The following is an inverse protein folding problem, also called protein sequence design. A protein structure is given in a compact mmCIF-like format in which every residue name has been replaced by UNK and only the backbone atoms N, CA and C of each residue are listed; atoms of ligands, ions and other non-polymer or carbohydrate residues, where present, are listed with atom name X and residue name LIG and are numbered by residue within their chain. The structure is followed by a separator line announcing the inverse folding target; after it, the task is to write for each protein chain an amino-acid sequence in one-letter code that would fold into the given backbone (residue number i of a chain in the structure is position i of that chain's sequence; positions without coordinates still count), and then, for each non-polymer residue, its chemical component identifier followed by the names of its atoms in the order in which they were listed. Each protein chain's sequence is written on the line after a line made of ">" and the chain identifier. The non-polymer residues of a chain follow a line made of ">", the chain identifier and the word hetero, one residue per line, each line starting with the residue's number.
data_IF_551328723898
#
_entry.id   IF_551328723898
#
_cell.length_a   1.000
_cell.length_b   1.000
_cell.length_c   1.000
_cell.angle_alpha   90.00
_cell.angle_beta   90.00
_cell.angle_gamma   90.00
#
_symmetry.space_group_name_H-M   'P 1'
#
loop_
_entity.id
_entity.type
_entity.pdbx_description
1 polymer ?
#
# COMPACT_ATOMS: atom_id res chain seq x y z
N UNK A 1 -7.62 5.70 -3.06
CA UNK A 1 -6.28 5.79 -2.76
C UNK A 1 -6.77 6.79 -1.29
N UNK A 2 -6.90 8.14 -1.47
CA UNK A 2 -7.30 8.70 -0.22
C UNK A 2 -8.61 8.67 0.72
N UNK A 3 -9.66 7.93 0.12
CA UNK A 3 -10.97 7.61 1.30
C UNK A 3 -10.42 6.54 1.70
N UNK A 4 -10.03 5.46 0.99
CA UNK A 4 -10.04 4.57 1.64
C UNK A 4 -8.87 4.02 2.54
N UNK A 5 -7.71 4.95 2.62
CA UNK A 5 -6.80 4.73 3.63
C UNK A 5 -7.24 5.53 4.58
N UNK A 6 -7.84 7.09 4.59
CA UNK A 6 -8.30 7.53 6.14
C UNK A 6 -9.32 6.50 6.21
N UNK A 7 -10.44 5.87 5.79
CA UNK A 7 -11.01 5.03 6.25
C UNK A 7 -10.55 4.17 7.27
N UNK A 8 -9.64 3.29 6.82
CA UNK A 8 -8.42 2.19 7.55
C UNK A 8 -7.86 3.00 8.58
N UNK A 9 -7.19 4.29 8.60
CA UNK A 9 -6.51 4.90 9.63
C UNK A 9 -7.62 5.34 10.64
N UNK A 10 -8.82 5.09 10.17
CA UNK A 10 -9.99 5.61 11.41
C UNK A 10 -10.50 4.51 12.12
N UNK A 11 -10.07 3.30 11.78
CA UNK A 11 -10.10 1.85 12.16
C UNK A 11 -9.28 1.38 12.93
N UNK A 12 -7.75 2.44 12.91
CA UNK A 12 -6.63 2.05 14.03
C UNK A 12 -6.22 1.04 13.25
N UNK A 13 -5.89 1.19 11.99
CA UNK A 13 -5.16 0.30 10.58
C UNK A 13 -3.96 0.65 9.98
N UNK A 14 -3.24 0.69 9.77
CA UNK A 14 -1.59 1.08 8.94
C UNK A 14 -2.04 0.41 7.60
N UNK A 15 -2.70 0.42 6.30
CA UNK A 15 -2.62 -0.02 5.53
C UNK A 15 -1.22 0.12 4.54
N UNK A 16 -0.96 -0.87 4.02
CA UNK A 16 0.23 -1.22 2.63
C UNK A 16 -0.12 -0.96 1.60
N UNK A 17 0.40 -0.25 0.77
CA UNK A 17 -0.11 -0.24 -0.81
C UNK A 17 1.10 -1.44 -1.42
N UNK A 18 0.30 -2.63 -2.10
CA UNK A 18 0.69 -3.76 -2.68
C UNK A 18 0.53 -3.51 -4.20
N UNK A 19 1.62 -4.05 -4.73
CA UNK A 19 1.48 -3.27 -6.37
C UNK A 19 2.48 -4.61 -7.22
N UNK A 20 2.77 -4.78 -8.11
CA UNK A 20 3.90 -5.49 -9.32
C UNK A 20 4.69 -4.97 -9.30
N UNK A 21 5.92 -5.68 -8.96
CA UNK A 21 7.23 -5.58 -8.63
C UNK A 21 7.46 -4.40 -9.78
N UNK A 22 7.37 -4.62 -11.28
CA UNK A 22 7.84 -3.70 -12.27
C UNK A 22 7.70 -2.67 -12.23
N UNK A 23 6.12 -2.24 -11.65
CA UNK A 23 5.53 -0.57 -11.43
C UNK A 23 5.78 -0.11 -10.56
N UNK A 24 6.09 -1.01 -9.04
CA UNK A 24 6.35 -0.29 -7.64
C UNK A 24 7.40 0.91 -7.69
N UNK A 25 8.54 1.23 -8.36
CA UNK A 25 9.09 2.44 -8.17
C UNK A 25 8.55 3.55 -8.97
N UNK A 26 7.69 3.74 -9.84
CA UNK A 26 6.62 4.50 -10.51
C UNK A 26 5.34 4.73 -9.70
N UNK A 27 4.96 3.97 -9.07
CA UNK A 27 3.94 3.82 -8.03
C UNK A 27 4.46 4.60 -6.97
N UNK A 28 5.65 4.61 -6.47
CA UNK A 28 6.04 5.00 -5.63
C UNK A 28 6.38 6.73 -5.38
N UNK A 29 7.02 6.88 -6.88
CA UNK A 29 7.77 8.27 -7.31
C UNK A 29 6.21 9.60 -7.06
N UNK A 30 5.24 9.02 -7.25
CA UNK A 30 3.96 9.62 -7.72
C UNK A 30 3.45 9.79 -5.69
N UNK A 31 3.31 8.86 -5.38
CA UNK A 31 2.74 8.07 -4.00
C UNK A 31 3.40 9.44 -2.95
N UNK A 32 4.84 9.18 -2.71
CA UNK A 32 5.38 10.22 -2.05
C UNK A 32 5.24 11.53 -1.95
N UNK A 33 4.90 12.15 -2.95
CA UNK A 33 4.56 13.98 -3.26
C UNK A 33 2.88 14.01 -2.45
N UNK A 34 2.73 13.32 -2.26
CA UNK A 34 0.83 13.44 -1.54
C UNK A 34 0.62 12.60 -0.26
N UNK A 35 1.64 11.52 -0.02
CA UNK A 35 1.28 10.56 1.37
C UNK A 35 3.32 9.93 1.46
N UNK A 36 3.75 10.78 1.88
CA UNK A 36 5.50 10.06 1.82
C UNK A 36 5.68 8.94 2.94
N UNK A 37 4.66 9.38 3.98
CA UNK A 37 3.93 7.86 5.16
C UNK A 37 4.02 6.61 4.43
N UNK A 38 3.15 6.73 3.85
CA UNK A 38 2.15 5.78 2.78
C UNK A 38 3.38 4.85 2.40
N UNK A 39 3.46 3.32 3.09
CA UNK A 39 4.30 2.53 2.25
C UNK A 39 4.02 1.43 1.41
N UNK A 40 4.85 1.42 -0.06
CA UNK A 40 4.29 1.15 -1.18
C UNK A 40 5.61 -0.01 -0.95
N UNK A 41 4.92 -1.63 -1.53
CA UNK A 41 5.67 -2.57 -1.68
C UNK A 41 5.30 -3.24 -2.95
N UNK A 42 6.25 -4.11 -2.91
CA UNK A 42 5.67 -5.11 -4.25
C UNK A 42 5.29 -6.72 -3.56
N UNK A 43 4.53 -7.26 -4.07
CA UNK A 43 4.21 -8.90 -3.82
C UNK A 43 5.41 -9.75 -3.71
N UNK A 44 6.69 -9.37 -3.71
CA UNK A 44 8.14 -10.24 -4.20
C UNK A 44 8.40 -9.62 -2.47
N UNK A 45 8.48 -8.89 -1.95
CA UNK A 45 8.70 -8.25 -0.36
C UNK A 45 8.00 -9.11 0.39
N UNK A 46 6.79 -9.37 -0.18
CA UNK A 46 6.19 -10.54 1.02
C UNK A 46 6.56 -12.16 1.12
N UNK A 47 7.11 -12.18 2.46
CA UNK A 47 7.11 -13.68 2.55
C UNK A 47 5.65 -14.73 2.72
N UNK A 48 6.69 -15.55 1.64
CA UNK A 48 5.01 -16.33 1.32
C UNK A 48 4.01 -16.74 2.40
N UNK A 49 4.75 -16.97 3.64
CA UNK A 49 3.82 -17.53 4.76
C UNK A 49 3.00 -16.31 5.65
N UNK A 50 2.91 -15.33 4.77
CA UNK A 50 2.40 -13.81 5.66
C UNK A 50 1.07 -13.94 5.40
N UNK A 51 0.45 -13.81 6.15
CA UNK A 51 -1.01 -13.49 5.92
C UNK A 51 -1.56 -11.99 5.66
N UNK A 52 -2.50 -11.88 3.90
CA UNK A 52 -2.64 -10.80 3.31
C UNK A 52 -4.18 -10.47 3.77
N UNK A 53 -4.91 -9.29 4.57
CA UNK A 53 -6.21 -9.09 4.28
C UNK A 53 -6.27 -8.14 3.65
N UNK A 54 -6.60 -7.92 2.32
CA UNK A 54 -6.72 -6.97 1.42
C UNK A 54 -8.31 -6.12 1.53
N UNK A 55 -8.26 -4.46 1.97
CA UNK A 55 -8.84 -3.86 2.52
C UNK A 55 -9.37 -2.89 2.27
N UNK A 56 -8.98 -2.84 0.63
CA UNK A 56 -9.36 -2.09 -0.90
C UNK A 56 -8.73 -2.29 -1.78
N UNK A 57 -9.25 -1.77 -3.41
CA UNK A 57 -8.63 -2.18 -4.36
C UNK A 57 -8.48 -0.44 -5.17
N UNK A 58 -7.99 -0.26 -6.19
CA UNK A 58 -7.62 1.21 -6.93
C UNK A 58 -7.67 0.95 -8.60
#
# INVERSE_FOLDING_TARGET
>A
LRTNFERQAMMGESPVLLTSPAIRPYVRSIVERFRPMTVVMSQNEIHPKAKIKTVGQV
#
